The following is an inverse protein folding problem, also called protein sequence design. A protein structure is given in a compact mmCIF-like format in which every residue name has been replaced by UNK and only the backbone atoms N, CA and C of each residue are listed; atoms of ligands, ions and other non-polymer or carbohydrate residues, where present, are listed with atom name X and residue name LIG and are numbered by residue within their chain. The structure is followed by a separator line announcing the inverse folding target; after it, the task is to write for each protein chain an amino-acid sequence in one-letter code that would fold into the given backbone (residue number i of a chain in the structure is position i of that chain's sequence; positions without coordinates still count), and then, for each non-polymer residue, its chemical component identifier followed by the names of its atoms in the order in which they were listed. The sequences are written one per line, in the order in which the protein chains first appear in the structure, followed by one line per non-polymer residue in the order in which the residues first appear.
data_IF_696907406503
#
_entry.id   IF_696907406503
#
_cell.length_a   1.000
_cell.length_b   1.000
_cell.length_c   1.000
_cell.angle_alpha   90.00
_cell.angle_beta   90.00
_cell.angle_gamma   90.00
#
_symmetry.space_group_name_H-M   'P 1'
#
loop_
_entity.id
_entity.type
_entity.pdbx_description
1 polymer ?
#
# COMPACT_ATOMS: atom_id res chain seq x y z
N UNK A 1 8.43 0.09 -8.37
CA UNK A 1 7.98 -0.83 -7.10
C UNK A 1 6.60 -0.92 -6.78
N UNK A 2 6.65 -2.17 -5.93
CA UNK A 2 5.36 -2.09 -5.21
C UNK A 2 5.25 -2.36 -3.58
N UNK A 3 4.63 -1.16 -2.83
CA UNK A 3 4.09 -1.84 -1.73
C UNK A 3 2.79 -1.95 -1.44
N UNK A 4 2.75 -2.61 0.09
CA UNK A 4 1.51 -3.08 0.61
C UNK A 4 1.50 -1.98 2.07
N UNK A 5 0.42 -1.73 2.16
CA UNK A 5 0.55 -1.37 3.68
C UNK A 5 -0.54 -1.79 3.64
N UNK A 6 -0.93 -2.54 5.40
CA UNK A 6 -2.35 -3.08 5.99
C UNK A 6 -2.73 -2.35 7.24
N UNK A 7 -3.90 -2.15 7.51
CA UNK A 7 -4.64 -1.57 8.24
C UNK A 7 -5.55 -2.43 9.05
N UNK A 8 -5.65 -2.68 10.03
CA UNK A 8 -6.41 -3.77 10.83
C UNK A 8 -7.56 -2.65 11.55
N UNK A 9 -9.19 -2.82 11.11
CA UNK A 9 -9.97 -2.14 10.96
C UNK A 9 -11.16 -3.01 12.34
N UNK A 10 -10.75 -3.56 12.74
CA UNK A 10 -11.64 -4.34 13.78
C UNK A 10 -11.83 -4.01 15.23
N UNK A 11 -12.23 -3.79 15.80
CA UNK A 11 -13.13 -3.01 17.14
C UNK A 11 -11.69 -3.33 17.93
N UNK A 12 -11.55 -5.02 17.69
CA UNK A 12 -10.96 -5.49 19.34
C UNK A 12 -9.08 -5.64 18.75
N UNK A 13 -8.46 -5.50 18.97
CA UNK A 13 -6.89 -5.53 18.97
C UNK A 13 -6.80 -6.79 18.90
N UNK A 14 -5.83 -7.31 17.72
CA UNK A 14 -5.57 -8.80 17.59
C UNK A 14 -3.99 -8.84 17.84
N UNK A 15 -3.09 -9.82 18.72
CA UNK A 15 -2.01 -9.32 18.66
C UNK A 15 -1.38 -10.19 17.71
N UNK A 16 -1.88 -10.96 16.79
CA UNK A 16 -1.38 -11.58 15.93
C UNK A 16 -1.08 -10.65 14.81
N UNK A 17 -1.87 -9.89 14.46
CA UNK A 17 -1.86 -8.46 13.26
C UNK A 17 -0.57 -7.58 13.73
N UNK A 18 -0.97 -7.12 15.07
CA UNK A 18 -0.27 -6.47 15.85
C UNK A 18 0.93 -5.39 14.93
N UNK A 19 1.69 -6.34 14.84
CA UNK A 19 3.05 -6.66 14.61
C UNK A 19 3.07 -5.87 13.27
N UNK A 20 2.23 -6.39 12.46
CA UNK A 20 2.35 -6.20 10.66
C UNK A 20 0.85 -5.29 9.85
N UNK A 21 0.64 -5.00 10.96
CA UNK A 21 -0.50 -3.83 10.28
C UNK A 21 -1.06 -2.64 11.56
N UNK A 22 -1.42 -1.64 10.90
CA UNK A 22 -1.74 -0.69 11.63
C UNK A 22 -3.42 -0.91 12.60
N UNK A 23 -3.53 -0.78 13.69
CA UNK A 23 -4.69 -0.59 14.10
C UNK A 23 -5.27 0.67 13.64
N UNK A 24 -6.86 0.45 13.67
CA UNK A 24 -7.50 1.86 13.38
C UNK A 24 -8.75 1.43 14.06
N UNK A 25 -9.33 1.86 15.01
CA UNK A 25 -10.64 1.04 16.07
C UNK A 25 -12.01 2.01 15.89
N UNK A 26 -11.52 3.01 16.10
CA UNK A 26 -12.42 3.96 16.30
C UNK A 26 -13.53 4.35 15.59
N UNK A 27 -13.07 4.72 14.15
CA UNK A 27 -14.45 4.38 12.51
C UNK A 27 -13.84 3.36 12.00
N UNK A 28 -15.19 2.49 11.21
CA UNK A 28 -15.00 2.04 10.40
C UNK A 28 -14.68 2.93 8.89
N UNK A 29 -13.60 2.69 8.58
CA UNK A 29 -13.06 3.11 7.57
C UNK A 29 -13.96 3.28 6.45
N UNK A 30 -14.26 4.43 5.16
CA UNK A 30 -14.99 4.38 4.11
C UNK A 30 -13.94 4.17 3.04
N UNK A 31 -13.63 2.94 2.49
CA UNK A 31 -13.09 2.41 1.47
C UNK A 31 -13.32 3.36 -0.19
N UNK A 32 -14.38 3.35 -0.27
CA UNK A 32 -14.99 4.44 -1.50
C UNK A 32 -14.14 5.53 -1.67
N UNK A 33 -14.50 6.45 -0.43
CA UNK A 33 -13.78 7.63 -0.54
C UNK A 33 -12.09 7.30 -0.71
N UNK A 34 -11.41 6.63 -0.32
CA UNK A 34 -10.14 5.95 -0.06
C UNK A 34 -9.79 5.94 -1.16
N UNK A 35 -10.44 4.44 -2.09
CA UNK A 35 -10.28 4.59 -3.87
C UNK A 35 -10.18 5.72 -4.49
N UNK A 36 -11.21 6.83 -3.88
CA UNK A 36 -11.62 8.27 -4.87
C UNK A 36 -10.24 8.69 -4.92
N UNK A 37 -9.24 8.67 -3.62
CA UNK A 37 -8.24 9.80 -3.54
C UNK A 37 -6.70 9.15 -3.62
N UNK A 38 -7.00 7.78 -4.15
CA UNK A 38 -6.13 6.81 -4.77
C UNK A 38 -6.18 7.12 -6.01
N UNK A 39 -6.99 6.74 -6.41
CA UNK A 39 -7.53 6.98 -8.10
C UNK A 39 -6.64 8.11 -8.79
N UNK A 40 -7.15 9.23 -8.41
CA UNK A 40 -6.50 10.43 -8.33
C UNK A 40 -5.42 10.58 -8.54
N UNK A 41 -4.41 9.91 -7.75
CA UNK A 41 -3.15 9.71 -7.91
C UNK A 41 -2.27 9.30 -9.22
N UNK A 42 -3.23 8.39 -9.82
CA UNK A 42 -2.53 7.78 -11.36
C UNK A 42 -1.97 9.08 -11.94
N UNK A 43 -0.75 8.48 -12.93
CA UNK A 43 -0.10 8.79 -13.38
C UNK A 43 1.12 9.11 -12.95
N UNK A 44 1.78 10.40 -13.67
CA UNK A 44 2.72 11.31 -13.29
C UNK A 44 2.46 12.69 -12.98
N UNK A 45 2.82 12.41 -11.59
CA UNK A 45 2.62 13.78 -10.64
C UNK A 45 3.71 13.93 -9.90
N UNK A 46 3.86 15.24 -9.13
CA UNK A 46 4.64 15.75 -8.26
C UNK A 46 4.43 15.53 -6.72
N UNK A 47 5.07 14.76 -6.17
CA UNK A 47 4.42 14.45 -4.50
C UNK A 47 5.57 15.14 -3.88
N UNK A 48 6.43 16.38 -3.97
CA UNK A 48 6.37 17.40 -2.92
C UNK A 48 6.09 16.82 -1.44
N UNK A 49 4.67 17.15 -1.54
CA UNK A 49 3.88 17.32 -0.32
C UNK A 49 4.37 15.91 0.25
N UNK A 50 4.52 14.84 0.11
CA UNK A 50 5.20 13.34 0.61
C UNK A 50 6.76 13.26 0.98
N UNK A 51 6.90 14.21 0.86
CA UNK A 51 8.68 14.52 0.85
C UNK A 51 9.31 14.82 2.20
N UNK A 52 9.93 13.70 3.04
CA UNK A 52 10.22 14.22 4.04
C UNK A 52 11.57 15.43 4.03
N UNK A 53 11.96 15.81 4.98
CA UNK A 53 13.05 16.85 5.56
C UNK A 53 14.55 15.55 5.15
N UNK A 54 15.57 16.93 4.81
CA UNK A 54 16.32 15.76 4.30
C UNK A 54 16.60 15.35 3.31
N UNK A 55 15.69 14.50 2.53
CA UNK A 55 15.73 13.77 1.33
C UNK A 55 16.58 14.69 0.28
N UNK A 56 17.53 13.98 0.10
CA UNK A 56 18.68 14.39 -1.06
C UNK A 56 18.12 14.21 -2.82
N UNK A 57 17.20 13.72 -2.79
CA UNK A 57 16.90 13.58 -4.36
C UNK A 57 16.13 15.14 -5.20
N UNK A 58 16.67 15.52 -6.18
CA UNK A 58 16.71 16.77 -7.20
C UNK A 58 15.28 17.06 -7.03
N UNK A 59 14.15 15.75 -7.42
CA UNK A 59 12.85 15.62 -8.02
C UNK A 59 12.06 15.47 -7.05
N UNK A 60 10.79 15.58 -7.10
CA UNK A 60 9.65 14.90 -6.10
C UNK A 60 8.73 13.72 -6.94
N UNK A 61 8.60 14.51 -8.64
CA UNK A 61 8.38 13.36 -9.62
C UNK A 61 8.48 11.82 -9.55
N UNK A 62 7.24 11.07 -9.79
CA UNK A 62 7.12 9.75 -10.08
C UNK A 62 5.86 9.09 -10.52
N UNK A 63 5.80 8.31 -11.15
CA UNK A 63 4.53 7.71 -12.01
C UNK A 63 4.10 6.50 -11.25
N UNK A 64 2.78 7.04 -10.47
CA UNK A 64 1.91 6.25 -9.67
C UNK A 64 1.29 5.32 -11.41
N UNK A 65 1.30 4.19 -11.34
CA UNK A 65 0.96 3.04 -12.08
C UNK A 65 -0.36 2.55 -11.63
N UNK A 66 -0.44 2.23 -10.55
CA UNK A 66 -1.36 1.08 -9.94
C UNK A 66 -1.69 1.69 -8.90
N UNK A 67 -2.75 1.61 -8.53
CA UNK A 67 -3.23 1.50 -6.93
C UNK A 67 -4.19 0.97 -6.83
N UNK A 68 -4.61 -0.33 -5.25
CA UNK A 68 -5.29 -0.97 -5.35
C UNK A 68 -5.77 -1.03 -3.72
N UNK A 69 -7.22 -0.75 -3.44
CA UNK A 69 -8.21 -0.88 -1.99
C UNK A 69 -8.67 -2.29 -2.09
N UNK A 70 -8.33 -3.33 -1.13
CA UNK A 70 -9.49 -4.45 -0.84
C UNK A 70 -9.66 -4.09 0.86
N UNK A 71 -10.75 -4.81 1.02
CA UNK A 71 -11.09 -5.47 2.41
C UNK A 71 -11.70 -6.39 2.83
N UNK A 72 -10.95 -6.86 3.35
CA UNK A 72 -11.22 -8.31 3.68
C UNK A 72 -11.70 -8.77 4.97
N UNK A 73 -12.95 -8.63 5.61
CA UNK A 73 -13.18 -8.82 6.82
C UNK A 73 -12.71 -7.45 7.69
N UNK A 74 -11.88 -7.54 8.36
CA UNK A 74 -11.28 -6.04 9.45
C UNK A 74 -9.97 -5.88 8.83
N UNK A 75 -9.54 -6.31 7.81
CA UNK A 75 -8.30 -5.87 6.98
C UNK A 75 -8.42 -5.23 5.71
N UNK A 76 -7.97 -4.26 5.59
CA UNK A 76 -7.91 -3.17 4.61
C UNK A 76 -6.91 -3.17 4.62
N UNK A 77 -6.65 -3.38 2.84
CA UNK A 77 -5.14 -3.49 2.09
C UNK A 77 -4.83 -2.52 0.90
N UNK A 78 -3.85 -1.61 0.95
CA UNK A 78 -3.68 -1.08 0.20
C UNK A 78 -2.63 -0.84 -0.49
N UNK A 79 -2.88 -1.40 -1.68
CA UNK A 79 -1.42 -1.53 -2.45
C UNK A 79 -0.94 -0.86 -3.59
N UNK A 80 0.07 0.23 -4.08
CA UNK A 80 0.64 0.80 -5.03
C UNK A 80 1.76 0.84 -5.41
N UNK A 81 1.80 0.90 -6.79
CA UNK A 81 3.02 0.37 -7.66
C UNK A 81 2.95 1.70 -8.36
N UNK A 82 4.23 2.32 -8.27
CA UNK A 82 5.60 3.46 -8.81
C UNK A 82 6.65 3.44 -9.62
N UNK A 83 6.87 4.28 -10.43
CA UNK A 83 8.37 3.92 -11.23
C UNK A 83 9.65 4.49 -9.80
N UNK A 84 8.78 4.52 -8.44
CA UNK A 84 9.76 4.88 -7.27
C UNK A 84 9.28 5.52 -6.46
N UNK A 85 9.57 5.95 -5.17
CA UNK A 85 9.24 6.56 -4.09
C UNK A 85 10.06 7.52 -3.38
N UNK A 86 9.45 8.13 -2.43
CA UNK A 86 10.40 9.46 -1.88
C UNK A 86 10.56 8.51 -0.57
N UNK A 87 11.90 8.68 0.39
CA UNK A 87 11.73 8.27 1.30
C UNK A 87 10.47 8.90 2.31
N UNK A 88 9.72 7.60 3.15
CA UNK A 88 8.61 7.75 3.81
C UNK A 88 7.28 7.99 3.16
N UNK A 89 7.55 8.31 2.03
CA UNK A 89 6.24 8.32 0.96
C UNK A 89 5.03 8.06 1.26
N UNK A 90 4.95 6.61 1.68
CA UNK A 90 3.73 5.82 1.18
C UNK A 90 3.04 5.68 2.82
N UNK A 91 4.29 5.61 3.89
CA UNK A 91 3.53 6.08 5.04
C UNK A 91 3.14 7.57 5.47
N UNK A 92 3.54 8.63 4.83
CA UNK A 92 3.18 9.71 4.24
C UNK A 92 1.47 9.58 4.01
N UNK A 93 1.55 9.28 2.96
CA UNK A 93 0.27 9.31 2.42
C UNK A 93 -0.81 8.54 2.91
N UNK A 94 -0.54 7.29 3.59
CA UNK A 94 -1.04 6.45 4.05
C UNK A 94 -1.99 6.72 5.45
N UNK A 95 -1.47 7.98 6.47
CA UNK A 95 -1.47 8.84 7.27
C UNK A 95 -2.92 9.56 6.86
N UNK A 96 -3.17 10.07 5.55
CA UNK A 96 -3.63 11.46 5.02
C UNK A 96 -4.69 10.54 4.30
N UNK A 97 -4.57 9.20 3.52
CA UNK A 97 -5.43 8.18 2.98
C UNK A 97 -6.72 8.05 4.32
N UNK A 98 -5.97 7.14 5.69
CA UNK A 98 -6.84 7.23 6.34
C UNK A 98 -7.72 7.87 7.55
N UNK A 99 -7.10 9.02 7.31
CA UNK A 99 -8.03 10.44 7.11
C UNK A 99 -9.09 10.92 6.71
N UNK A 100 -8.89 10.50 5.68
CA UNK A 100 -10.30 10.33 4.19
C UNK A 100 -11.13 9.13 4.79
N UNK A 101 -10.97 7.96 5.24
CA UNK A 101 -11.18 7.27 5.27
C UNK A 101 -12.19 7.32 6.17
N UNK A 102 -11.74 7.93 7.85
CA UNK A 102 -12.15 8.47 8.77
C UNK A 102 -13.29 9.65 8.93
N UNK A 103 -13.22 10.21 7.70
CA UNK A 103 -14.08 11.53 7.34
C UNK A 103 -13.35 12.63 8.20
N UNK A 104 -12.16 13.04 8.15
CA UNK A 104 -11.51 13.89 9.02
C UNK A 104 -10.94 14.75 8.06
N UNK A 105 -10.93 13.90 6.82
CA UNK A 105 -10.14 15.14 5.42
C UNK A 105 -11.06 14.52 4.09
N UNK A 106 -11.32 16.04 3.61
CA UNK A 106 -12.03 15.55 2.45
C UNK A 106 -11.27 14.79 1.18
N UNK A 107 -11.82 14.15 0.23
CA UNK A 107 -10.75 13.92 -0.80
C UNK A 107 -10.54 14.81 -1.82
N UNK A 108 -11.74 15.99 -2.12
CA UNK A 108 -11.07 17.23 -2.41
C UNK A 108 -9.40 17.98 -1.83
N UNK A 109 -9.86 18.00 0.01
CA UNK A 109 -8.69 18.67 0.30
C UNK A 109 -7.36 17.61 0.66
N UNK A 110 -7.35 16.76 0.35
CA UNK A 110 -6.56 15.55 0.00
C UNK A 110 -5.46 15.89 -1.34
N UNK A 111 -6.74 15.86 -2.33
CA UNK A 111 -6.04 16.39 -3.62
C UNK A 111 -5.54 17.64 -3.54
N UNK A 112 -5.68 18.69 -2.31
CA UNK A 112 -5.43 20.05 -2.92
C UNK A 112 -3.66 19.93 -2.42
N UNK A 113 -4.02 19.40 -1.01
CA UNK A 113 -2.66 18.96 -0.25
C UNK A 113 -1.45 18.56 -1.16
N UNK A 114 -1.65 17.73 -1.97
CA UNK A 114 -0.60 17.37 -2.37
C UNK A 114 -0.46 17.58 -3.97
N UNK A 115 -1.21 18.28 -4.61
CA UNK A 115 -1.24 19.05 -5.73
C UNK A 115 -0.80 20.42 -5.88
N UNK A 116 -0.70 20.95 -4.71
CA UNK A 116 -0.57 22.34 -4.07
C UNK A 116 0.98 22.15 -3.26
N UNK A 117 1.20 20.99 -3.40
CA UNK A 117 2.66 20.82 -2.43
C UNK A 117 2.62 21.25 -1.15
N UNK A 118 1.67 21.44 0.06
CA UNK A 118 1.60 21.88 1.32
C UNK A 118 2.05 20.78 2.08
N UNK A 119 3.65 20.33 2.05
CA UNK A 119 4.55 19.75 2.76
C UNK A 119 3.63 19.71 4.41
N UNK A 120 3.52 21.31 4.93
CA UNK A 120 3.54 21.71 6.22
C UNK A 120 1.94 20.85 6.58
N UNK A 121 1.47 20.43 5.76
CA UNK A 121 0.13 19.61 6.17
C UNK A 121 -0.44 18.59 5.93
N UNK A 122 1.05 17.93 6.00
CA UNK A 122 1.27 16.48 5.49
C UNK A 122 2.34 15.90 6.62
N UNK A 123 2.32 16.28 7.83
CA UNK A 123 3.38 15.44 8.85
C UNK A 123 3.53 14.47 9.55
N UNK A 124 2.14 13.94 9.45
CA UNK A 124 2.13 12.44 10.22
C UNK A 124 2.37 11.46 9.51
N UNK A 125 3.33 10.75 9.56
CA UNK A 125 3.38 9.23 9.03
C UNK A 125 2.48 8.22 9.68
N UNK A 126 2.19 7.03 8.63
CA UNK A 126 1.66 6.27 9.62
C UNK A 126 2.52 5.15 10.07
N UNK A 127 2.07 4.39 10.84
CA UNK A 127 3.55 3.21 11.82
C UNK A 127 3.84 2.27 10.73
N UNK A 128 5.60 2.22 11.08
CA UNK A 128 5.76 1.89 9.87
C UNK A 128 5.81 -0.06 9.88
N UNK A 129 5.35 -0.80 10.97
CA UNK A 129 4.73 -2.02 11.21
C UNK A 129 3.39 -2.71 9.86
N UNK A 130 3.13 -1.56 9.73
CA UNK A 130 1.86 -1.93 8.42
C UNK A 130 2.23 -2.01 6.92
N UNK A 131 3.61 -1.49 6.51
CA UNK A 131 4.07 -1.46 5.53
C UNK A 131 4.67 -2.59 5.29
N UNK A 132 4.85 -2.83 3.69
CA UNK A 132 5.39 -3.80 3.52
C UNK A 132 5.90 -4.05 1.64
N UNK A 133 7.51 -3.67 1.54
CA UNK A 133 7.46 -3.97 -0.18
C UNK A 133 6.99 -5.19 -0.18
N UNK A 134 6.02 -5.18 -1.66
CA UNK A 134 6.03 -6.52 -2.43
C UNK A 134 6.96 -7.04 -3.55
N UNK A 135 7.42 -5.95 -4.18
CA UNK A 135 7.54 -6.07 -5.42
C UNK A 135 8.99 -4.99 -5.71
N UNK A 136 9.91 -5.51 -6.30
CA UNK A 136 10.73 -4.14 -6.91
C UNK A 136 11.25 -5.00 -8.63
N UNK A 137 10.75 -4.15 -9.80
CA UNK A 137 10.94 -4.03 -10.89
C UNK A 137 12.19 -4.12 -11.02
N UNK A 138 13.16 -4.67 -12.01
CA UNK A 138 14.02 -4.13 -12.91
C UNK A 138 13.92 -3.87 -13.98
N UNK A 139 14.54 -3.19 -14.69
CA UNK A 139 14.54 -2.78 -16.56
C UNK A 139 14.64 -4.50 -16.88
N UNK A 140 15.60 -5.10 -16.67
CA UNK A 140 16.70 -6.72 -17.10
C UNK A 140 15.62 -7.17 -15.87
N UNK A 141 14.77 -8.55 -16.70
CA UNK A 141 14.38 -9.77 -15.54
C UNK A 141 15.71 -10.26 -14.89
N UNK A 142 15.77 -10.37 -13.71
CA UNK A 142 16.73 -10.59 -12.71
C UNK A 142 16.08 -12.04 -12.29
N UNK A 143 14.73 -12.45 -12.44
CA UNK A 143 14.54 -13.85 -12.05
C UNK A 143 13.55 -14.41 -13.27
N UNK A 144 13.89 -15.53 -13.39
CA UNK A 144 12.66 -15.94 -14.17
C UNK A 144 11.30 -16.16 -13.53
N UNK A 145 10.39 -16.05 -14.76
CA UNK A 145 8.73 -15.82 -14.18
C UNK A 145 7.96 -17.05 -13.48
N UNK A 146 8.86 -18.29 -13.34
CA UNK A 146 8.52 -19.57 -12.77
C UNK A 146 9.25 -18.97 -10.80
N UNK A 147 10.23 -18.38 -11.00
CA UNK A 147 10.57 -17.69 -9.69
C UNK A 147 9.72 -16.35 -8.75
N UNK A 148 8.72 -16.52 -8.85
CA UNK A 148 7.84 -15.08 -8.60
C UNK A 148 6.66 -15.66 -7.92
N UNK A 149 7.29 -16.04 -6.57
CA UNK A 149 6.10 -16.56 -5.63
C UNK A 149 5.30 -15.16 -4.71
N UNK A 150 4.61 -14.58 -5.28
CA UNK A 150 3.19 -13.98 -4.66
C UNK A 150 3.54 -14.70 -3.43
N UNK A 151 4.36 -14.47 -2.14
CA UNK A 151 4.04 -14.58 -0.98
C UNK A 151 3.54 -13.45 -0.01
N UNK A 152 2.32 -14.09 -0.40
CA UNK A 152 1.07 -13.58 0.35
C UNK A 152 1.34 -13.76 1.66
N UNK A 153 1.12 -13.26 2.96
CA UNK A 153 0.50 -14.24 4.05
C UNK A 153 -0.96 -13.92 4.02
N UNK A 154 -1.54 -15.44 3.75
CA UNK A 154 -2.56 -15.96 4.03
C UNK A 154 -3.46 -15.55 5.01
N UNK A 155 -4.25 -14.83 5.72
CA UNK A 155 -5.10 -15.00 7.11
C UNK A 155 -6.33 -15.21 6.83
N UNK A 156 -6.40 -16.22 7.10
CA UNK A 156 -7.78 -16.35 7.11
C UNK A 156 -8.46 -15.81 8.57
N UNK A 157 -9.89 -15.17 8.33
CA UNK A 157 -10.06 -14.23 9.73
C UNK A 157 -11.93 -14.75 9.38
N UNK A 158 -12.08 -15.74 9.00
CA UNK A 158 -13.84 -15.81 8.80
C UNK A 158 -13.84 -17.60 8.08
N UNK A 159 -14.85 -17.97 8.79
CA UNK A 159 -15.22 -19.27 7.95
C UNK A 159 -16.21 -18.72 6.35
N UNK A 160 -15.55 -18.61 5.92
CA UNK A 160 -15.77 -18.59 4.13
C UNK A 160 -14.30 -18.62 3.30
N UNK A 161 -15.16 -19.77 2.36
CA UNK A 161 -14.24 -20.72 1.03
C UNK A 161 -13.00 -21.08 1.46
N UNK A 162 -12.38 -22.25 1.36
CA UNK A 162 -11.64 -23.58 1.08
C UNK A 162 -10.57 -22.02 0.44
N UNK A 163 -9.06 -22.18 1.19
CA UNK A 163 -8.58 -21.64 0.18
C UNK A 163 -8.45 -21.92 -1.66
N UNK A 164 -7.97 -20.96 -2.61
CA UNK A 164 -7.55 -21.67 -3.52
C UNK A 164 -6.36 -22.78 -3.59
N UNK A 165 -6.67 -23.88 -4.42
CA UNK A 165 -5.44 -24.83 -4.81
C UNK A 165 -4.64 -24.07 -4.86
N UNK A 166 -3.46 -24.62 -4.30
CA UNK A 166 -1.94 -24.13 -4.62
C UNK A 166 -1.83 -24.53 -6.19
N UNK A 167 -0.92 -23.51 -6.86
CA UNK A 167 -1.08 -23.57 -8.20
C UNK A 167 0.28 -24.75 -8.47
N UNK A 168 -0.18 -25.67 -9.30
CA UNK A 168 0.63 -26.89 -9.54
C UNK A 168 2.25 -26.78 -9.46
N UNK A 169 3.04 -27.75 -8.71
CA UNK A 169 4.43 -27.39 -8.72
C UNK A 169 4.45 -27.49 -10.26
N UNK A 170 5.76 -26.64 -10.50
CA UNK A 170 6.78 -26.61 -11.80
C UNK A 170 7.12 -28.31 -12.21
N UNK A 171 6.13 -28.87 -12.99
CA UNK A 171 7.17 -30.14 -13.38
C UNK A 171 8.47 -30.11 -13.90
N UNK A 172 9.07 -30.68 -13.08
CA UNK A 172 10.38 -31.27 -12.70
C UNK A 172 10.49 -31.54 -14.36
N UNK A 173 11.57 -30.68 -14.92
CA UNK A 173 12.13 -31.23 -16.05
C UNK A 173 13.02 -32.19 -16.32
N UNK A 174 12.77 -33.57 -16.34
CA UNK A 174 13.58 -34.53 -16.55
C UNK A 174 14.45 -34.67 -18.17
N UNK A 175 15.19 -33.26 -17.67
CA UNK A 175 15.99 -34.11 -18.86
C UNK A 175 17.49 -33.39 -18.58
N UNK A 176 18.72 -33.71 -17.75
CA UNK A 176 19.97 -33.65 -18.65
C UNK A 176 20.68 -34.64 -17.56
N UNK A 177 20.71 -36.01 -18.69
CA UNK A 177 21.51 -36.94 -18.11
C UNK A 177 22.56 -36.59 -19.38
#
# INVERSE_FOLDING_TARGET
RRYRYTIHNGRRPNLFLAPWSWHRYQLRLDESRMRDALNGMLGLHDFTAFMRAGSRRAHARTTVQEVELVRQGDLVRVEIQASGFLYGMVRLLMAQLVAVGEHRLSVRDFEQRWRQRRRHEVREAAPGHGLCLLRAGYEQEIFTKAGWYDCQPWFFLAESDPPPDPPPLPEANGSDL
#
